data_IF_584095100052
#
_entry.id   IF_584095100052
#
_cell.length_a   1.000
_cell.length_b   1.000
_cell.length_c   1.000
_cell.angle_alpha   90.00
_cell.angle_beta   90.00
_cell.angle_gamma   90.00
#
_symmetry.space_group_name_H-M   'P 1'
#
loop_
_entity.id
_entity.type
_entity.pdbx_description
1 polymer ?
#
# COMPACT_ATOMS: atom_id res chain seq x y z
N UNK A 1 37.77 18.23 -7.26
CA UNK A 1 36.48 17.87 -6.52
C UNK A 1 34.92 18.66 -6.86
N UNK A 2 34.11 17.63 -7.43
CA UNK A 2 33.24 18.06 -8.13
C UNK A 2 31.81 18.00 -6.83
N UNK A 3 31.78 19.17 -7.04
CA UNK A 3 30.42 19.72 -5.80
C UNK A 3 29.15 18.71 -5.71
N UNK A 4 28.24 18.18 -5.37
CA UNK A 4 27.50 17.05 -4.84
C UNK A 4 26.56 18.53 -5.01
N UNK A 5 25.83 18.18 -6.29
CA UNK A 5 24.94 19.16 -5.96
C UNK A 5 23.44 18.78 -4.70
N UNK A 6 22.82 19.86 -4.16
CA UNK A 6 22.06 19.94 -3.14
C UNK A 6 20.91 19.90 -3.78
N UNK A 7 20.19 18.70 -3.44
CA UNK A 7 18.65 18.23 -3.80
C UNK A 7 18.25 19.31 -2.94
N UNK A 8 17.97 20.22 -3.08
CA UNK A 8 17.01 21.24 -2.77
C UNK A 8 15.30 20.41 -2.85
N UNK A 9 14.87 20.13 -1.75
CA UNK A 9 13.27 19.90 -1.78
C UNK A 9 12.87 20.49 -0.75
N UNK A 10 12.67 22.23 -1.05
CA UNK A 10 11.59 22.70 -0.95
C UNK A 10 10.44 22.28 -1.13
N UNK A 11 9.46 21.88 -0.43
CA UNK A 11 8.13 22.48 -0.37
C UNK A 11 7.31 22.46 0.90
N UNK A 12 6.84 23.49 0.78
CA UNK A 12 5.87 24.44 1.75
C UNK A 12 4.49 23.41 2.01
N UNK A 13 4.16 23.41 3.22
CA UNK A 13 3.34 24.04 3.64
C UNK A 13 1.60 23.21 3.77
N UNK A 14 1.82 22.08 3.04
CA UNK A 14 0.58 21.21 2.72
C UNK A 14 0.87 19.93 2.70
N UNK A 15 0.58 19.16 4.04
CA UNK A 15 0.45 17.80 4.23
C UNK A 15 0.26 16.98 3.14
N UNK A 16 0.57 16.88 1.89
CA UNK A 16 0.32 15.60 0.79
C UNK A 16 -0.37 14.25 1.76
N UNK A 17 -1.14 13.86 1.35
CA UNK A 17 -1.15 11.95 2.52
C UNK A 17 -0.28 11.83 1.14
N UNK A 18 1.07 11.34 1.90
CA UNK A 18 2.43 10.18 1.52
C UNK A 18 2.12 8.79 1.71
N UNK A 19 1.25 8.24 1.49
CA UNK A 19 1.40 6.44 1.47
C UNK A 19 2.86 5.71 1.16
N UNK A 20 3.16 4.79 1.13
CA UNK A 20 3.85 3.53 1.23
C UNK A 20 3.13 2.69 0.10
N UNK A 21 3.65 2.67 -0.80
CA UNK A 21 2.75 1.52 -1.78
C UNK A 21 3.99 0.39 -1.89
N UNK A 22 3.76 -0.32 -1.32
CA UNK A 22 3.85 -2.19 -1.44
C UNK A 22 3.77 -2.54 -2.63
N UNK A 23 4.52 -3.33 -3.58
CA UNK A 23 4.00 -3.54 -5.00
C UNK A 23 4.46 -4.77 -4.65
N UNK A 24 4.00 -6.23 -5.08
CA UNK A 24 4.60 -7.91 -5.06
C UNK A 24 4.32 -7.87 -6.29
N UNK A 25 5.08 -8.22 -7.19
CA UNK A 25 5.55 -9.34 -8.28
C UNK A 25 4.98 -10.85 -7.92
N UNK A 26 4.13 -11.45 -8.58
CA UNK A 26 4.07 -12.71 -8.17
C UNK A 26 4.98 -14.08 -9.22
N UNK A 27 5.92 -13.34 -10.01
CA UNK A 27 6.36 -13.41 -11.04
C UNK A 27 8.38 -13.62 -10.90
N UNK A 28 8.35 -12.69 -10.31
CA UNK A 28 9.72 -12.87 -9.53
C UNK A 28 9.42 -13.15 -8.00
N UNK A 29 8.52 -12.59 -7.38
CA UNK A 29 8.61 -13.39 -5.63
C UNK A 29 9.34 -12.05 -5.11
N UNK A 30 9.16 -10.79 -5.75
CA UNK A 30 10.23 -9.44 -5.32
C UNK A 30 8.78 -8.16 -4.84
N UNK A 31 9.35 -7.37 -3.85
CA UNK A 31 8.74 -6.53 -3.56
C UNK A 31 8.64 -5.27 -3.49
N UNK A 32 8.35 -4.43 -4.43
CA UNK A 32 8.81 -3.05 -4.28
C UNK A 32 8.59 -1.84 -3.80
N UNK A 33 9.13 -0.89 -2.82
CA UNK A 33 8.37 0.34 -1.90
C UNK A 33 8.21 1.43 -2.89
N UNK A 34 7.55 1.98 -3.04
CA UNK A 34 7.32 3.28 -3.92
C UNK A 34 6.80 4.32 -2.87
N UNK A 35 6.75 5.69 -2.94
CA UNK A 35 6.21 6.43 -1.88
C UNK A 35 5.45 7.43 -3.40
N UNK A 36 4.26 7.53 -2.87
CA UNK A 36 3.65 8.59 -3.74
C UNK A 36 2.40 9.01 -3.21
N UNK A 37 1.42 9.69 -3.78
CA UNK A 37 0.40 10.27 -3.57
C UNK A 37 -0.78 8.91 -3.37
N UNK A 38 -1.54 9.20 -2.38
CA UNK A 38 -2.81 8.61 -1.93
C UNK A 38 -4.10 8.68 -2.37
N UNK A 39 -4.45 10.56 -2.79
CA UNK A 39 -5.36 11.30 -3.08
C UNK A 39 -6.27 10.39 -4.62
N UNK A 40 -5.63 10.29 -5.40
CA UNK A 40 -6.20 9.28 -6.49
C UNK A 40 -6.65 8.24 -6.22
N UNK A 41 -6.10 7.44 -4.57
CA UNK A 41 -7.29 6.10 -4.72
C UNK A 41 -7.71 5.93 -3.55
N UNK A 42 -8.46 7.45 -3.08
CA UNK A 42 -9.00 7.69 -2.23
C UNK A 42 -10.88 7.04 -2.50
N UNK A 43 -11.21 6.41 -1.53
CA UNK A 43 -12.64 5.83 -1.97
C UNK A 43 -12.40 4.35 -2.97
N UNK A 44 -11.57 3.84 -3.55
CA UNK A 44 -11.34 2.44 -4.09
C UNK A 44 -11.41 1.76 -2.77
N UNK A 45 -11.84 0.29 -2.77
CA UNK A 45 -12.05 -0.94 -1.87
C UNK A 45 -10.71 -1.72 -2.27
N UNK A 46 -10.41 -2.37 -1.22
CA UNK A 46 -9.42 -4.05 -1.16
C UNK A 46 -10.28 -4.93 -2.44
N UNK A 47 -9.47 -5.09 -3.09
CA UNK A 47 -9.32 -6.01 -4.11
C UNK A 47 -9.89 -5.09 -5.74
N UNK A 48 -9.94 -3.73 -5.71
CA UNK A 48 -9.95 -3.39 -6.83
C UNK A 48 -8.86 -3.23 -8.12
N UNK A 49 -9.14 -3.08 -8.96
CA UNK A 49 -7.68 -2.83 -9.90
C UNK A 49 -7.86 -1.04 -10.38
N UNK A 50 -6.27 -0.97 -10.58
CA UNK A 50 -6.19 0.14 -10.99
C UNK A 50 -4.95 0.66 -11.71
N UNK A 51 -4.68 1.65 -12.25
CA UNK A 51 -3.69 1.59 -13.36
C UNK A 51 -2.63 2.19 -12.50
N UNK A 52 -1.24 1.22 -12.71
CA UNK A 52 0.23 1.66 -11.83
C UNK A 52 0.94 2.57 -12.43
N UNK A 53 0.41 3.69 -13.46
CA UNK A 53 0.29 4.69 -14.04
C UNK A 53 0.61 5.97 -12.60
N UNK A 54 -0.52 5.70 -11.92
CA UNK A 54 -0.92 6.74 -10.51
C UNK A 54 0.65 6.51 -9.83
N UNK A 55 1.18 5.59 -9.54
CA UNK A 55 2.13 5.19 -8.71
C UNK A 55 3.70 5.13 -9.47
N UNK A 56 3.57 5.85 -11.41
CA UNK A 56 4.82 5.56 -11.72
C UNK A 56 5.06 4.21 -12.42
N UNK A 57 4.21 3.61 -12.24
CA UNK A 57 4.15 2.36 -12.74
C UNK A 57 3.50 2.17 -14.43
N UNK A 58 3.73 2.73 -15.41
CA UNK A 58 3.53 2.94 -16.81
C UNK A 58 2.94 1.77 -17.59
N UNK A 59 2.06 1.30 -17.29
CA UNK A 59 1.50 0.15 -18.46
C UNK A 59 1.03 -1.41 -17.44
N UNK A 60 1.34 -0.66 -16.06
CA UNK A 60 1.18 -1.76 -15.32
C UNK A 60 0.10 -1.58 -14.85
N UNK A 61 -1.11 -3.07 -14.31
CA UNK A 61 -2.37 -3.00 -13.50
C UNK A 61 -1.99 -3.91 -12.05
N UNK A 62 -2.41 -3.13 -11.23
CA UNK A 62 -2.46 -2.79 -9.54
C UNK A 62 -3.59 -4.05 -9.03
N UNK A 63 -3.40 -4.51 -8.37
CA UNK A 63 -4.72 -5.30 -7.24
C UNK A 63 -4.46 -4.31 -6.23
N UNK A 64 -5.31 -3.86 -5.26
CA UNK A 64 -5.09 -3.38 -3.89
C UNK A 64 -5.24 -4.83 -3.10
N UNK A 65 -4.63 -5.23 -2.45
CA UNK A 65 -4.58 -6.41 -1.41
C UNK A 65 -5.28 -5.82 0.25
N UNK A 66 -4.74 -5.26 0.45
CA UNK A 66 -4.85 -4.26 1.94
C UNK A 66 -4.01 -3.24 1.93
N UNK A 67 -4.12 -2.93 3.40
CA UNK A 67 -3.06 -2.10 3.72
C UNK A 67 -3.03 -2.10 5.47
N UNK A 68 -2.58 -0.91 5.81
CA UNK A 68 -2.38 -0.37 7.23
C UNK A 68 -2.24 1.24 7.39
N UNK A 69 -3.22 1.21 8.73
CA UNK A 69 -3.32 2.72 8.85
C UNK A 69 -2.09 3.21 9.63
N UNK A 70 -2.46 4.25 9.96
CA UNK A 70 -1.70 5.46 10.93
C UNK A 70 -1.01 4.71 12.28
N UNK A 71 -2.26 4.22 12.75
CA UNK A 71 -1.88 3.72 14.21
C UNK A 71 -1.22 2.05 13.96
N UNK A 72 -1.22 1.76 12.64
CA UNK A 72 -0.51 0.31 12.83
C UNK A 72 -1.80 -0.80 12.68
N UNK A 73 -3.28 -0.20 12.69
CA UNK A 73 -4.49 -1.24 12.12
C UNK A 73 -4.29 -1.67 11.00
N UNK A 74 -4.50 -2.90 10.99
CA UNK A 74 -4.62 -3.74 9.51
C UNK A 74 -5.87 -3.52 9.08
N UNK A 75 -5.86 -3.23 7.37
CA UNK A 75 -7.01 -3.45 7.25
C UNK A 75 -7.92 -4.63 6.80
N UNK A 76 -9.01 -4.74 6.54
CA UNK A 76 -9.72 -6.12 6.86
C UNK A 76 -11.09 -6.31 5.41
N UNK A 77 -10.75 -7.01 4.72
CA UNK A 77 -11.68 -6.70 3.04
C UNK A 77 -13.43 -6.89 3.71
N UNK A 78 -13.36 -8.07 4.58
CA UNK A 78 -15.09 -8.00 4.66
C UNK A 78 -15.53 -6.74 5.49
N UNK A 79 -14.78 -6.02 6.31
CA UNK A 79 -15.15 -4.96 6.79
C UNK A 79 -15.82 -3.97 5.74
N UNK A 80 -16.96 -3.11 5.82
CA UNK A 80 -16.91 -2.29 4.59
C UNK A 80 -16.69 -0.67 5.31
N UNK A 81 -16.33 -0.06 4.54
CA UNK A 81 -16.20 1.38 4.61
C UNK A 81 -14.52 2.06 5.26
N UNK A 82 -14.65 3.23 5.33
CA UNK A 82 -13.45 3.86 5.47
C UNK A 82 -12.83 3.59 7.13
N UNK A 83 -13.64 3.93 8.29
CA UNK A 83 -13.56 3.51 9.26
C UNK A 83 -12.67 2.65 10.26
N UNK A 84 -12.56 2.98 11.29
CA UNK A 84 -12.04 2.07 12.46
C UNK A 84 -13.21 1.46 13.03
N UNK A 85 -13.19 0.02 13.01
CA UNK A 85 -14.55 -0.60 13.70
C UNK A 85 -13.47 -2.09 14.53
N UNK A 86 -14.29 -1.80 15.79
CA UNK A 86 -14.45 -3.26 17.12
C UNK A 86 -15.00 -4.11 16.68
N UNK A 87 -14.50 -5.28 16.12
CA UNK A 87 -15.20 -6.83 15.53
C UNK A 87 -14.33 -7.87 16.33
N UNK A 88 -15.50 -8.94 16.65
CA UNK A 88 -15.08 -10.06 17.22
C UNK A 88 -14.06 -10.75 16.24
N UNK A 89 -13.11 -10.58 16.44
CA UNK A 89 -12.31 -11.28 15.40
C UNK A 89 -12.06 -13.14 16.25
N UNK A 90 -12.28 -14.13 15.30
CA UNK A 90 -11.27 -15.79 15.51
C UNK A 90 -10.01 -15.44 14.74
N UNK A 91 -9.59 -15.34 14.03
CA UNK A 91 -8.79 -15.44 12.54
C UNK A 91 -8.25 -14.30 12.56
N UNK A 92 -7.07 -14.20 11.83
CA UNK A 92 -6.47 -13.76 10.67
C UNK A 92 -7.23 -12.29 9.97
N UNK A 93 -7.11 -11.37 8.89
CA UNK A 93 -5.94 -10.80 9.69
C UNK A 93 -6.34 -9.60 10.67
N UNK A 94 -5.39 -9.40 11.85
CA UNK A 94 -5.50 -8.48 13.10
C UNK A 94 -5.87 -9.54 14.17
N UNK A 95 -5.56 -10.71 14.32
CA UNK A 95 -6.04 -11.86 15.54
C UNK A 95 -5.03 -12.89 15.12
N UNK A 96 -4.25 -13.23 15.75
CA UNK A 96 -3.09 -14.39 15.61
C UNK A 96 -3.74 -15.78 17.10
N UNK A 97 -4.96 -16.03 17.17
CA UNK A 97 -5.71 -17.38 17.71
C UNK A 97 -4.61 -18.44 18.61
N UNK A 98 -4.13 -18.35 19.98
CA UNK A 98 -3.04 -18.87 20.46
C UNK A 98 -4.03 -20.27 21.06
N UNK A 99 -5.37 -20.34 21.11
CA UNK A 99 -6.03 -21.93 21.73
C UNK A 99 -7.40 -21.36 20.64
N UNK A 100 -7.60 -23.00 20.32
CA UNK A 100 -8.63 -23.26 19.52
C UNK A 100 -10.09 -22.65 19.95
N UNK A 101 -10.70 -22.10 19.24
CA UNK A 101 -12.12 -21.17 19.96
C UNK A 101 -11.90 -19.85 20.55
N UNK A 102 -9.90 -19.58 20.73
CA UNK A 102 -10.61 -18.04 21.40
C UNK A 102 -10.75 -17.29 20.28
N UNK A 103 -11.64 -15.89 20.72
CA UNK A 103 -12.49 -14.92 20.16
C UNK A 103 -11.98 -13.72 20.95
N UNK A 104 -11.41 -12.40 20.17
CA UNK A 104 -11.52 -11.32 20.79
C UNK A 104 -12.00 -10.34 20.49
N UNK A 105 -12.22 -9.27 20.76
CA UNK A 105 -12.43 -8.08 20.28
C UNK A 105 -11.54 -6.91 19.95
N UNK A 106 -11.25 -7.17 18.74
CA UNK A 106 -10.21 -6.27 17.97
C UNK A 106 -10.30 -4.91 17.42
N UNK A 107 -9.71 -4.14 17.07
CA UNK A 107 -10.10 -2.50 16.00
C UNK A 107 -9.28 -3.24 14.92
N UNK A 108 -9.64 -3.16 13.95
CA UNK A 108 -9.79 -3.11 12.43
C UNK A 108 -9.85 -2.15 12.09
N UNK A 109 -9.48 -1.66 10.49
CA UNK A 109 -9.58 -0.82 9.32
C UNK A 109 -10.42 -1.48 8.40
N UNK A 110 -11.64 -0.46 8.28
CA UNK A 110 -12.58 -1.11 7.11
C UNK A 110 -12.12 -1.13 5.80
N UNK A 111 -12.39 -1.80 4.76
CA UNK A 111 -11.77 -2.01 3.27
C UNK A 111 -11.51 -1.02 2.12
N UNK A 112 -12.19 -0.27 2.55
CA UNK A 112 -12.15 1.58 1.87
C UNK A 112 -10.86 2.28 1.98
N UNK A 113 -10.30 2.60 1.01
CA UNK A 113 -8.92 3.58 1.60
C UNK A 113 -9.09 4.67 1.66
N UNK A 114 -9.17 5.77 2.73
CA UNK A 114 -8.55 6.95 3.38
C UNK A 114 -7.48 7.56 3.06
N UNK A 115 -7.57 8.79 3.38
CA UNK A 115 -6.14 9.74 3.42
C UNK A 115 -5.58 9.30 3.99
N UNK A 116 -5.88 8.62 5.99
CA UNK A 116 -4.93 8.47 6.87
C UNK A 116 -4.18 6.78 6.40
N UNK A 117 -4.33 6.11 5.55
CA UNK A 117 -3.73 5.19 5.35
C UNK A 117 -1.94 5.49 4.85
N UNK A 118 -1.30 4.78 5.71
CA UNK A 118 0.11 4.81 5.19
C UNK A 118 0.56 3.56 4.61
N UNK A 119 0.36 2.75 4.67
CA UNK A 119 0.82 1.83 3.68
C UNK A 119 -0.07 0.94 2.97
N UNK A 120 -0.25 1.02 1.55
CA UNK A 120 -0.99 0.19 0.74
C UNK A 120 -0.23 -1.19 0.30
N UNK A 121 -1.05 -2.43 0.51
CA UNK A 121 -0.37 -3.48 -0.26
C UNK A 121 -0.74 -3.78 -1.22
N UNK A 122 0.07 -3.46 -2.53
CA UNK A 122 -1.32 -4.10 -4.16
C UNK A 122 0.20 -5.08 -4.90
N UNK A 123 -0.39 -5.72 -5.47
CA UNK A 123 -0.17 -6.95 -6.45
C UNK A 123 -0.42 -6.43 -7.96
N UNK A 124 1.05 -6.97 -8.89
CA UNK A 124 0.67 -6.93 -10.15
C UNK A 124 -0.22 -8.23 -11.04
N UNK A 125 -1.35 -7.90 -11.40
CA UNK A 125 -1.61 -8.73 -12.40
C UNK A 125 -1.51 -8.79 -13.63
N UNK A 126 -1.47 -7.61 -14.37
CA UNK A 126 -0.84 -7.30 -15.79
C UNK A 126 0.62 -6.23 -15.87
N UNK A 127 1.26 -6.87 -16.68
CA UNK A 127 2.71 -6.60 -16.80
C UNK A 127 2.56 -5.40 -18.18
N UNK A 128 3.51 -4.45 -17.58
CA UNK A 128 4.04 -3.32 -18.62
C UNK A 128 4.67 -3.85 -19.38
N UNK A 129 5.31 -2.89 -20.60
CA UNK A 129 6.38 -3.22 -21.44
C UNK A 129 8.17 -2.89 -20.76
N UNK A 130 7.89 -2.14 -19.73
CA UNK A 130 9.51 -2.28 -18.73
C UNK A 130 9.45 -2.64 -17.56
N UNK A 131 10.73 -3.77 -17.28
CA UNK A 131 10.71 -4.26 -16.08
C UNK A 131 11.11 -3.41 -15.13
N UNK A 132 9.95 -3.61 -13.69
CA UNK A 132 9.92 -2.96 -12.50
C UNK A 132 11.43 -2.34 -11.97
N UNK A 133 12.46 -3.26 -11.51
CA UNK A 133 13.36 -2.92 -11.47
C UNK A 133 13.84 -1.59 -12.27
N UNK A 134 13.65 -1.56 -13.71
CA UNK A 134 14.37 -0.39 -14.53
C UNK A 134 13.62 0.84 -14.09
N UNK A 135 13.08 1.09 -14.21
CA UNK A 135 11.12 1.78 -13.60
C UNK A 135 11.62 2.65 -12.35
N UNK A 136 11.97 1.99 -11.49
CA UNK A 136 12.33 2.46 -10.35
C UNK A 136 14.34 2.71 -9.92
N UNK A 137 14.63 2.48 -11.15
CA UNK A 137 15.81 2.99 -11.26
C UNK A 137 16.89 2.15 -10.33
N UNK A 138 16.32 1.07 -9.76
CA UNK A 138 16.84 -0.31 -9.40
C UNK A 138 17.99 -0.94 -9.82
N UNK A 139 18.97 -0.52 -10.94
CA UNK A 139 20.31 -0.62 -11.68
C UNK A 139 20.95 -1.34 -10.21
N UNK A 140 21.19 -2.24 -9.59
CA UNK A 140 22.57 -2.68 -8.94
C UNK A 140 23.45 -2.07 -9.73
N UNK A 141 24.21 -0.81 -9.70
CA UNK A 141 25.38 -0.42 -9.70
C UNK A 141 26.09 -1.46 -8.25
N UNK A 142 26.77 -2.71 -8.91
CA UNK A 142 27.45 -3.49 -8.02
C UNK A 142 26.36 -5.06 -7.59
#
# INVERSE_FOLDING_TARGET
MRLLKPLGIEVKGEIMPIAKFVVADPKTGRCYQIEADNTPLVGKKIGDIFDGSIIGLNGYKLQITGGTDDSGFPMRPDIHGSGKVRVLLSGPPGFWPKRKGERRRKTVRGNTIAPDIVQINCKVIEYGEKPIPEILGLESKE
#
